data_IF_542297302454
#
_entry.id   IF_542297302454
#
_cell.length_a   1.000
_cell.length_b   1.000
_cell.length_c   1.000
_cell.angle_alpha   90.00
_cell.angle_beta   90.00
_cell.angle_gamma   90.00
#
_symmetry.space_group_name_H-M   'P 1'
#
loop_
_entity.id
_entity.type
_entity.pdbx_description
1 polymer ?
#
# COMPACT_ATOMS: atom_id res chain seq x y z
N UNK A 1 -27.80 2.62 7.65
CA UNK A 1 -28.60 3.85 7.25
C UNK A 1 -27.36 4.69 6.75
N UNK A 2 -26.44 5.02 7.68
CA UNK A 2 -25.37 6.25 7.93
C UNK A 2 -24.72 5.71 6.33
N UNK A 3 -24.64 4.33 5.83
CA UNK A 3 -23.40 4.33 5.00
C UNK A 3 -24.73 4.72 3.45
N UNK A 4 -25.96 3.78 3.62
CA UNK A 4 -26.71 4.48 2.23
C UNK A 4 -27.02 5.92 2.33
N UNK A 5 -27.09 6.71 3.68
CA UNK A 5 -27.38 8.19 3.05
C UNK A 5 -26.14 9.01 2.28
N UNK A 6 -25.26 8.35 3.10
CA UNK A 6 -23.51 9.46 2.66
C UNK A 6 -23.04 8.83 1.36
N UNK A 7 -22.71 7.59 1.09
CA UNK A 7 -22.21 6.64 0.25
C UNK A 7 -22.98 6.13 -1.02
N UNK A 8 -24.67 6.15 -0.78
CA UNK A 8 -25.17 5.37 -1.19
C UNK A 8 -25.75 3.99 -0.78
N UNK A 9 -26.82 3.32 -1.77
CA UNK A 9 -27.31 1.99 -1.43
C UNK A 9 -26.40 0.77 -1.06
N UNK A 10 -25.28 0.85 -2.18
CA UNK A 10 -24.16 -0.07 -2.24
C UNK A 10 -22.72 0.98 -2.60
N UNK A 11 -21.83 0.22 -1.90
CA UNK A 11 -20.95 0.84 -2.00
C UNK A 11 -20.03 0.21 -2.85
N UNK A 12 -18.89 0.70 -3.62
CA UNK A 12 -17.73 -0.58 -4.12
C UNK A 12 -16.87 -1.45 -3.73
N UNK A 13 -16.43 -0.76 -2.27
CA UNK A 13 -15.44 -1.17 -1.88
C UNK A 13 -15.98 -1.29 0.31
N UNK A 14 -16.04 -2.51 0.37
CA UNK A 14 -15.70 -2.73 1.90
C UNK A 14 -14.71 -3.25 2.54
N UNK A 15 -13.77 -2.15 3.27
CA UNK A 15 -12.38 -2.99 3.98
C UNK A 15 -12.44 -3.39 5.17
N UNK A 16 -11.68 -4.32 5.71
CA UNK A 16 -11.31 -4.00 7.24
C UNK A 16 -10.26 -5.47 7.65
N UNK A 17 -9.87 -5.54 8.62
CA UNK A 17 -9.12 -6.94 8.88
C UNK A 17 -10.01 -8.56 9.02
N UNK A 18 -9.03 -9.44 8.53
CA UNK A 18 -9.58 -10.95 8.67
C UNK A 18 -10.70 -11.19 9.49
N UNK A 19 -9.85 -10.36 11.25
CA UNK A 19 -11.37 -10.67 11.84
C UNK A 19 -12.21 -10.02 12.11
N UNK A 20 -12.82 -9.30 11.40
CA UNK A 20 -14.20 -8.34 10.82
C UNK A 20 -14.64 -9.41 10.36
N UNK A 21 -14.53 -10.54 9.12
CA UNK A 21 -15.22 -11.17 8.64
C UNK A 21 -16.88 -11.97 9.73
N UNK A 22 -16.51 -12.19 10.98
CA UNK A 22 -16.94 -12.80 11.52
C UNK A 22 -16.76 -12.32 13.04
N UNK A 23 -17.96 -11.48 13.65
CA UNK A 23 -19.28 -11.45 13.15
C UNK A 23 -19.57 -10.14 12.68
N UNK A 24 -18.64 -9.34 12.96
CA UNK A 24 -18.56 -7.65 12.40
C UNK A 24 -19.65 -7.51 10.96
N UNK A 25 -18.74 -8.07 9.99
CA UNK A 25 -19.07 -7.95 8.61
C UNK A 25 -20.45 -8.98 8.36
N UNK A 26 -20.30 -9.43 8.75
CA UNK A 26 -21.76 -11.02 8.01
C UNK A 26 -23.07 -10.00 9.03
N UNK A 27 -22.62 -9.45 10.01
CA UNK A 27 -24.00 -8.74 10.60
C UNK A 27 -24.42 -7.63 9.81
N UNK A 28 -23.42 -6.80 9.38
CA UNK A 28 -23.77 -5.58 8.64
C UNK A 28 -24.11 -6.18 7.29
N UNK A 29 -23.99 -7.08 6.41
CA UNK A 29 -24.73 -7.98 5.47
C UNK A 29 -25.74 -8.23 5.93
N UNK A 30 -26.03 -8.69 7.25
CA UNK A 30 -27.27 -8.90 7.01
C UNK A 30 -28.43 -7.98 7.62
N UNK A 31 -28.30 -6.38 8.10
CA UNK A 31 -28.23 -6.03 8.72
C UNK A 31 -29.20 -4.83 7.52
N UNK A 32 -28.16 -5.16 6.10
CA UNK A 32 -28.54 -4.16 4.77
C UNK A 32 -29.75 -4.88 4.30
N UNK A 33 -29.36 -6.36 4.12
CA UNK A 33 -30.24 -7.11 3.97
C UNK A 33 -31.83 -7.01 4.62
N UNK A 34 -32.13 -6.79 5.77
CA UNK A 34 -32.75 -6.87 6.58
C UNK A 34 -34.39 -5.27 5.81
N UNK A 35 -32.83 -4.07 5.37
CA UNK A 35 -33.67 -2.87 5.10
C UNK A 35 -34.13 -3.63 3.49
N UNK A 36 -33.40 -3.85 2.94
CA UNK A 36 -33.54 -4.36 1.57
C UNK A 36 -33.38 -5.31 0.78
N UNK A 37 -33.81 -6.56 0.93
CA UNK A 37 -33.20 -8.23 0.79
C UNK A 37 -32.23 -8.04 -1.15
N UNK A 38 -32.67 -7.42 -1.48
CA UNK A 38 -32.31 -7.44 -3.09
C UNK A 38 -30.96 -6.54 -3.36
N UNK A 39 -31.11 -5.54 -2.06
CA UNK A 39 -29.33 -4.60 -2.02
C UNK A 39 -28.29 -5.28 -1.41
N UNK A 40 -27.39 -5.41 -2.03
CA UNK A 40 -25.89 -5.59 -1.26
C UNK A 40 -25.13 -4.69 -0.88
N UNK A 41 -24.80 -4.44 0.19
CA UNK A 41 -24.10 -3.32 1.04
C UNK A 41 -22.75 -3.00 0.36
N UNK A 42 -22.09 -4.18 -0.27
CA UNK A 42 -21.10 -3.91 -0.81
C UNK A 42 -20.82 -4.89 -2.71
N UNK A 43 -20.03 -4.60 -3.17
CA UNK A 43 -19.72 -4.77 -4.81
C UNK A 43 -18.77 -5.64 -3.84
N UNK A 44 -17.36 -5.42 -3.59
CA UNK A 44 -16.12 -6.34 -2.94
C UNK A 44 -15.96 -5.79 -1.51
N UNK A 45 -15.55 -7.28 -0.86
CA UNK A 45 -14.83 -7.28 0.20
C UNK A 45 -13.31 -7.34 0.49
N UNK A 46 -12.65 -6.74 1.22
CA UNK A 46 -11.02 -6.96 1.09
C UNK A 46 -10.92 -6.85 2.65
N UNK A 47 -10.07 -8.13 3.27
CA UNK A 47 -9.67 -8.29 4.46
C UNK A 47 -8.25 -8.92 4.48
N UNK A 48 -7.54 -7.71 5.05
CA UNK A 48 -6.18 -7.49 5.14
C UNK A 48 -6.03 -9.16 6.28
N UNK A 49 -4.94 -9.44 6.15
CA UNK A 49 -4.19 -10.31 7.46
C UNK A 49 -3.65 -9.26 8.85
N UNK A 50 -3.68 -9.81 9.71
CA UNK A 50 -2.91 -9.45 10.83
C UNK A 50 -1.51 -8.33 10.47
N UNK A 51 -1.44 -7.83 11.69
CA UNK A 51 -0.27 -7.09 11.97
C UNK A 51 0.40 -7.66 13.28
N UNK A 52 1.79 -8.57 13.60
CA UNK A 52 2.27 -9.07 14.41
C UNK A 52 3.75 -8.16 15.05
N UNK A 53 3.60 -8.06 16.38
CA UNK A 53 5.00 -7.51 16.62
C UNK A 53 5.54 -8.48 17.38
N UNK A 54 6.91 -9.19 16.66
CA UNK A 54 7.97 -9.80 17.39
C UNK A 54 6.98 -10.70 17.76
N UNK A 55 6.13 -11.79 16.99
CA UNK A 55 5.40 -12.89 17.27
C UNK A 55 4.80 -12.83 18.41
N UNK A 56 3.94 -11.62 18.77
CA UNK A 56 2.94 -11.69 19.44
C UNK A 56 2.30 -10.31 18.92
N UNK A 57 0.51 -10.52 19.15
CA UNK A 57 -0.35 -9.44 18.55
C UNK A 57 -0.43 -8.35 19.12
N UNK A 58 -0.18 -6.84 18.19
CA UNK A 58 -0.25 -6.21 18.69
C UNK A 58 -1.38 -5.44 19.79
N UNK A 59 -1.42 -4.98 21.08
CA UNK A 59 -2.72 -5.06 21.80
C UNK A 59 -1.88 -3.67 22.64
N UNK A 60 -3.02 -2.84 22.60
CA UNK A 60 -3.45 -2.05 23.61
C UNK A 60 -3.18 -2.21 25.34
N UNK A 61 -3.38 -3.43 25.40
CA UNK A 61 -3.32 -3.32 26.89
C UNK A 61 -1.56 -4.17 27.36
N UNK A 62 -0.98 -3.96 26.62
CA UNK A 62 0.64 -4.45 26.69
C UNK A 62 1.52 -3.84 26.76
N UNK A 63 1.01 -2.16 26.27
CA UNK A 63 1.90 -1.17 26.42
C UNK A 63 2.79 -0.83 25.76
N UNK A 64 2.60 -2.00 24.43
CA UNK A 64 3.95 -1.70 23.20
C UNK A 64 3.43 -1.16 22.17
N UNK A 65 2.53 -0.23 22.05
CA UNK A 65 2.00 -0.11 20.93
C UNK A 65 2.11 1.82 20.24
N UNK A 66 3.28 1.57 20.04
CA UNK A 66 3.46 2.65 18.98
C UNK A 66 2.78 2.69 17.50
N UNK A 67 2.67 4.68 17.71
CA UNK A 67 1.43 5.06 16.83
C UNK A 67 1.84 4.88 15.57
N UNK A 68 1.35 4.92 14.52
CA UNK A 68 1.76 4.95 13.21
C UNK A 68 2.24 6.11 12.77
N UNK A 69 1.50 7.15 13.76
CA UNK A 69 2.81 8.20 13.02
C UNK A 69 3.92 8.64 13.74
N UNK A 70 3.97 8.28 14.99
CA UNK A 70 5.49 8.34 15.38
C UNK A 70 7.00 7.51 14.35
N UNK A 71 6.20 5.98 13.69
CA UNK A 71 7.27 5.21 12.46
C UNK A 71 7.14 6.05 11.46
N UNK A 72 6.03 6.77 10.82
CA UNK A 72 6.00 8.06 9.93
C UNK A 72 7.25 8.79 10.02
N UNK A 73 6.90 9.63 10.99
CA UNK A 73 8.04 10.62 11.80
C UNK A 73 9.46 10.36 11.63
N UNK A 74 9.87 9.13 12.20
CA UNK A 74 10.77 8.15 12.29
C UNK A 74 11.71 8.02 10.73
N UNK A 75 10.82 6.99 10.57
CA UNK A 75 11.18 6.33 9.06
C UNK A 75 10.79 7.12 7.44
N UNK A 76 9.77 7.81 7.78
CA UNK A 76 9.18 8.50 6.51
C UNK A 76 7.85 7.17 6.06
N UNK A 77 7.25 8.08 5.33
CA UNK A 77 5.46 7.76 5.28
C UNK A 77 6.19 6.47 3.57
N UNK A 78 7.00 6.56 2.75
CA UNK A 78 7.49 6.06 1.76
C UNK A 78 7.83 4.64 2.29
N UNK A 79 8.42 4.93 3.46
CA UNK A 79 9.41 3.37 3.88
C UNK A 79 8.40 2.65 5.16
N UNK A 80 7.47 3.06 5.33
CA UNK A 80 5.78 2.43 5.40
C UNK A 80 5.24 1.95 4.63
N UNK A 81 4.95 2.85 4.30
CA UNK A 81 4.24 2.18 2.86
C UNK A 81 4.87 0.97 1.58
N UNK A 82 6.10 1.40 1.68
CA UNK A 82 6.77 0.13 1.02
C UNK A 82 6.72 -1.12 2.11
N UNK A 83 7.06 -0.90 3.27
CA UNK A 83 7.19 -1.85 4.35
C UNK A 83 5.79 -3.05 4.30
N UNK A 84 4.53 -2.13 3.85
CA UNK A 84 3.36 -3.27 4.01
C UNK A 84 2.90 -3.52 2.42
N UNK A 85 3.60 -3.04 1.34
CA UNK A 85 3.54 -3.45 0.32
C UNK A 85 4.50 -5.00 -0.23
N UNK A 86 5.32 -5.27 0.75
CA UNK A 86 6.91 -6.48 1.05
C UNK A 86 5.70 -7.74 1.17
N UNK A 87 4.33 -7.78 1.34
CA UNK A 87 3.91 -9.07 2.23
C UNK A 87 2.41 -8.63 1.38
N UNK A 88 1.73 -9.95 0.81
CA UNK A 88 0.26 -10.32 0.08
C UNK A 88 -0.85 -9.18 1.43
N UNK A 89 -1.67 -8.48 0.95
CA UNK A 89 -1.98 -7.87 2.11
C UNK A 89 -3.40 -8.84 3.01
N UNK A 90 -3.70 -9.83 2.35
CA UNK A 90 -4.48 -10.75 2.85
C UNK A 90 -3.16 -11.84 3.63
N UNK A 91 -1.77 -11.51 3.88
CA UNK A 91 -1.19 -12.33 4.84
C UNK A 91 -0.91 -11.70 6.10
N UNK A 92 -0.76 -12.70 6.69
CA UNK A 92 -0.26 -11.98 8.10
C UNK A 92 1.12 -11.31 8.27
N UNK A 93 1.78 -10.19 8.48
CA UNK A 93 2.85 -9.56 8.58
C UNK A 93 3.84 -9.46 9.90
N UNK A 94 4.46 -10.00 9.98
CA UNK A 94 5.63 -9.50 11.22
C UNK A 94 6.00 -8.10 11.05
N UNK A 95 5.91 -7.26 11.61
CA UNK A 95 6.45 -5.79 11.95
C UNK A 95 7.62 -5.52 12.69
N UNK A 96 8.57 -5.18 12.58
CA UNK A 96 10.15 -4.73 13.66
C UNK A 96 10.60 -3.72 13.11
N UNK A 97 11.44 -2.94 13.55
CA UNK A 97 12.23 -1.81 13.20
C UNK A 97 13.14 -2.13 12.51
N UNK A 98 13.87 -3.58 12.72
CA UNK A 98 15.04 -3.74 12.07
C UNK A 98 14.15 -4.15 10.32
N UNK A 99 13.24 -4.49 10.36
CA UNK A 99 12.47 -4.53 8.78
C UNK A 99 12.26 -3.09 7.80
N UNK A 100 12.07 -2.16 9.08
CA UNK A 100 11.64 -0.99 8.05
C UNK A 100 13.03 -0.64 7.90
N UNK A 101 14.22 -0.68 8.90
CA UNK A 101 15.78 -0.20 8.30
C UNK A 101 16.22 -0.46 7.60
N UNK A 102 15.84 -2.21 6.91
CA UNK A 102 15.88 -2.87 5.82
C UNK A 102 15.17 -2.10 4.57
N UNK A 103 14.11 -1.85 4.84
CA UNK A 103 13.29 -1.10 3.78
C UNK A 103 13.31 -0.41 3.08
N UNK A 104 14.01 0.79 4.45
CA UNK A 104 14.85 2.13 4.21
C UNK A 104 15.62 2.28 3.04
N UNK A 105 16.82 1.07 3.37
CA UNK A 105 17.25 0.86 2.21
C UNK A 105 17.17 0.51 0.85
N UNK A 106 16.53 -0.41 0.86
CA UNK A 106 15.88 -0.69 0.20
C UNK A 106 15.21 0.66 -0.96
N UNK A 107 14.42 0.86 -0.34
CA UNK A 107 13.97 2.22 -0.97
C UNK A 107 14.82 3.00 -1.41
N UNK A 108 15.77 3.79 -0.79
CA UNK A 108 16.88 4.27 -1.38
C UNK A 108 17.75 3.54 -2.31
N UNK A 109 17.77 2.52 -2.70
CA UNK A 109 18.57 2.11 -3.96
C UNK A 109 18.15 2.12 -5.07
N UNK A 110 16.04 1.94 -5.02
CA UNK A 110 15.50 1.89 -5.43
C UNK A 110 15.34 3.59 -6.62
N UNK A 111 15.34 4.50 -5.24
CA UNK A 111 15.59 5.81 -5.83
C UNK A 111 16.16 6.46 -6.02
N UNK A 112 17.68 5.47 -6.44
CA UNK A 112 19.28 6.35 -7.08
C UNK A 112 19.31 5.53 -8.49
N UNK A 113 18.38 4.04 -8.31
CA UNK A 113 18.32 3.46 -9.65
C UNK A 113 17.49 4.31 -10.49
N UNK A 114 16.02 4.95 -10.51
CA UNK A 114 15.05 5.72 -10.97
C UNK A 114 15.64 7.19 -11.27
N UNK A 115 16.90 7.64 -10.03
CA UNK A 115 17.14 9.20 -10.35
C UNK A 115 17.19 9.44 -11.47
N UNK A 116 16.76 10.64 -11.78
CA UNK A 116 17.31 11.72 -13.01
C UNK A 116 16.43 11.16 -14.52
N UNK A 117 14.96 10.75 -14.17
CA UNK A 117 14.32 9.99 -15.25
C UNK A 117 12.79 10.56 -14.96
N UNK A 118 12.36 11.19 -16.13
CA UNK A 118 10.97 11.70 -15.74
C UNK A 118 9.89 10.21 -15.88
N UNK A 119 9.07 9.89 -15.51
CA UNK A 119 8.90 8.29 -15.05
C UNK A 119 7.12 8.26 -16.27
N UNK A 120 7.85 7.53 -17.03
CA UNK A 120 6.91 6.99 -18.46
C UNK A 120 6.76 5.66 -18.73
N UNK A 121 5.57 5.33 -19.08
CA UNK A 121 5.60 3.50 -19.28
C UNK A 121 6.28 3.29 -20.50
N UNK A 122 7.67 3.32 -20.80
CA UNK A 122 8.32 2.87 -22.21
C UNK A 122 8.69 1.36 -22.24
N UNK A 123 8.75 0.49 -21.28
CA UNK A 123 8.83 -0.90 -21.73
C UNK A 123 7.65 -1.44 -21.19
N UNK A 124 7.04 -1.94 -22.05
CA UNK A 124 5.91 -2.75 -22.25
C UNK A 124 6.10 -4.06 -21.29
N UNK A 125 7.03 -4.78 -21.59
CA UNK A 125 7.00 -5.61 -20.78
C UNK A 125 6.85 -5.78 -19.20
N UNK A 126 7.57 -4.63 -18.58
CA UNK A 126 7.42 -4.33 -17.15
C UNK A 126 6.09 -3.63 -16.60
N UNK A 127 4.94 -2.81 -17.80
CA UNK A 127 3.94 -2.64 -17.93
C UNK A 127 2.90 -4.00 -17.54
N UNK A 128 3.15 -4.78 -18.51
CA UNK A 128 2.34 -5.88 -18.56
C UNK A 128 2.56 -7.10 -17.02
N UNK A 129 3.51 -7.32 -16.81
CA UNK A 129 4.05 -7.95 -15.16
C UNK A 129 3.15 -6.62 -14.36
N UNK A 130 3.25 -5.78 -14.14
CA UNK A 130 2.53 -4.77 -13.24
C UNK A 130 1.31 -5.10 -13.45
N UNK A 131 0.43 -5.11 -14.33
CA UNK A 131 -1.00 -5.30 -15.31
C UNK A 131 -1.31 -6.80 -14.47
N UNK A 132 -0.39 -7.51 -14.44
CA UNK A 132 -0.69 -8.92 -14.28
C UNK A 132 -0.95 -9.50 -12.78
N UNK A 133 0.35 -8.78 -11.96
CA UNK A 133 0.44 -8.68 -10.69
C UNK A 133 -0.62 -7.72 -9.94
N UNK A 134 -1.16 -6.78 -10.75
CA UNK A 134 -2.59 -6.18 -10.11
C UNK A 134 -3.29 -7.44 -9.95
N UNK A 135 -4.06 -7.80 -11.38
CA UNK A 135 -5.13 -8.48 -11.48
C UNK A 135 -4.92 -9.44 -10.90
N UNK A 136 -4.00 -10.40 -10.43
CA UNK A 136 -3.54 -11.37 -9.10
C UNK A 136 -4.24 -10.80 -8.21
N UNK A 137 -5.08 -10.33 -7.69
CA UNK A 137 -5.25 -9.87 -6.00
C UNK A 137 -4.56 -9.30 -5.26
N UNK A 138 -3.72 -8.20 -6.49
CA UNK A 138 -3.10 -6.94 -6.22
C UNK A 138 -1.56 -7.77 -5.39
N UNK A 139 -1.21 -8.28 -6.33
CA UNK A 139 0.29 -9.42 -5.82
C UNK A 139 1.10 -7.94 -5.48
N UNK A 140 1.54 -6.90 -4.87
CA UNK A 140 2.13 -6.29 -4.58
C UNK A 140 3.55 -7.47 -4.55
N UNK A 141 3.68 -8.00 -3.50
CA UNK A 141 5.40 -8.65 -3.36
C UNK A 141 5.37 -9.82 -4.45
N UNK A 142 4.75 -10.10 -5.32
CA UNK A 142 5.24 -10.52 -6.57
C UNK A 142 5.86 -9.76 -7.45
N UNK A 143 4.87 -8.32 -7.44
CA UNK A 143 4.87 -7.21 -8.36
C UNK A 143 6.68 -6.74 -8.07
N UNK A 144 7.34 -6.89 -6.50
CA UNK A 144 8.06 -6.56 -6.16
C UNK A 144 9.42 -7.01 -6.39
N UNK A 145 9.48 -8.16 -6.59
CA UNK A 145 10.11 -9.83 -6.81
C UNK A 145 10.18 -9.26 -8.72
N UNK A 146 9.06 -9.40 -9.57
CA UNK A 146 9.90 -9.44 -10.88
C UNK A 146 10.21 -7.93 -10.92
N UNK A 147 10.13 -6.74 -10.52
CA UNK A 147 10.78 -5.72 -10.66
C UNK A 147 12.32 -5.73 -10.38
N UNK A 148 12.46 -5.98 -9.03
CA UNK A 148 14.12 -5.96 -8.67
C UNK A 148 14.95 -7.35 -9.30
N UNK A 149 14.14 -8.19 -10.60
CA UNK A 149 14.81 -9.18 -11.66
C UNK A 149 14.74 -8.09 -13.05
N UNK A 150 13.98 -7.40 -12.69
CA UNK A 150 13.75 -6.68 -14.54
C UNK A 150 15.03 -5.86 -13.97
N UNK A 151 15.20 -5.02 -12.58
CA UNK A 151 16.43 -4.35 -12.41
C UNK A 151 18.09 -4.82 -12.80
N UNK A 152 18.04 -5.79 -11.96
CA UNK A 152 19.52 -6.85 -12.27
C UNK A 152 19.66 -6.83 -13.64
N UNK A 153 18.80 -7.24 -14.40
CA UNK A 153 18.89 -7.42 -15.66
C UNK A 153 19.09 -6.31 -16.30
N UNK A 154 19.21 -4.96 -16.16
CA UNK A 154 19.41 -4.03 -16.79
C UNK A 154 20.98 -3.93 -16.89
N UNK A 155 21.56 -4.68 -16.10
CA UNK A 155 23.57 -4.75 -15.96
C UNK A 155 24.15 -5.41 -17.53
N UNK A 156 23.34 -5.99 -18.21
CA UNK A 156 23.53 -6.62 -19.58
C UNK A 156 22.38 -5.88 -20.63
N UNK A 157 21.57 -4.90 -20.32
CA UNK A 157 21.07 -4.23 -21.62
C UNK A 157 22.02 -3.13 -22.18
N UNK A 158 21.82 -2.52 -23.31
CA UNK A 158 22.07 -1.48 -23.15
C UNK A 158 21.43 -0.08 -22.73
N UNK A 159 22.32 0.95 -22.98
CA UNK A 159 21.55 2.11 -22.52
C UNK A 159 20.51 2.63 -22.79
N UNK A 160 19.75 2.23 -23.85
CA UNK A 160 18.04 2.92 -24.41
C UNK A 160 17.80 1.60 -23.43
N UNK A 161 17.54 0.63 -23.63
CA UNK A 161 16.36 -0.32 -23.39
C UNK A 161 16.74 0.14 -21.46
N UNK A 162 17.99 0.14 -20.92
CA UNK A 162 17.81 0.01 -19.32
C UNK A 162 17.09 1.91 -18.89
N UNK A 163 17.22 2.77 -19.85
CA UNK A 163 16.45 3.82 -19.66
C UNK A 163 15.24 3.77 -19.76
N UNK A 164 14.09 3.20 -20.75
CA UNK A 164 13.09 3.04 -20.78
C UNK A 164 12.77 1.73 -19.58
N UNK A 165 13.78 1.07 -18.63
CA UNK A 165 12.92 0.08 -17.39
C UNK A 165 12.77 1.13 -16.57
N UNK A 166 14.38 2.18 -16.09
CA UNK A 166 13.61 3.21 -15.26
C UNK A 166 12.63 3.65 -15.06
N UNK A 167 12.80 5.00 -16.43
CA UNK A 167 11.09 5.34 -16.75
C UNK A 167 9.98 4.52 -16.01
N UNK A 168 9.84 3.60 -16.46
CA UNK A 168 8.22 2.24 -16.19
C UNK A 168 8.41 2.09 -14.72
N UNK A 169 9.66 2.03 -14.19
CA UNK A 169 9.37 1.58 -12.89
C UNK A 169 9.10 2.63 -11.91
N UNK A 170 9.89 4.23 -12.25
CA UNK A 170 9.36 5.05 -10.89
C UNK A 170 7.93 5.48 -11.71
N UNK A 171 7.28 5.54 -13.49
CA UNK A 171 5.96 5.36 -13.50
C UNK A 171 5.14 4.64 -12.59
N UNK A 172 5.26 2.97 -12.77
CA UNK A 172 4.66 2.10 -11.28
C UNK A 172 4.85 2.59 -10.21
N UNK A 173 6.02 3.07 -9.42
CA UNK A 173 6.05 3.18 -7.87
C UNK A 173 5.37 4.56 -7.49
N UNK A 174 4.97 5.38 -8.94
CA UNK A 174 4.22 6.83 -8.70
C UNK A 174 2.85 6.44 -8.47
N UNK A 175 2.09 4.95 -9.53
CA UNK A 175 0.85 4.36 -9.41
C UNK A 175 1.08 4.50 -7.87
N UNK A 176 2.00 3.41 -7.35
CA UNK A 176 1.74 2.88 -5.65
C UNK A 176 1.62 3.85 -4.83
N UNK A 177 2.03 5.16 -4.90
CA UNK A 177 2.05 6.22 -4.33
C UNK A 177 3.47 6.74 -3.98
N UNK A 178 4.62 6.61 -4.52
CA UNK A 178 5.75 6.67 -3.67
C UNK A 178 6.12 8.31 -4.96
N UNK A 179 7.05 9.06 -3.77
CA UNK A 179 7.56 10.15 -4.39
C UNK A 179 8.78 9.46 -4.08
N UNK A 180 9.80 8.89 -5.26
CA UNK A 180 11.13 8.39 -5.30
C UNK A 180 12.26 9.63 -5.93
N UNK A 181 11.90 10.93 -5.13
CA UNK A 181 12.86 11.91 -5.44
C UNK A 181 13.89 12.13 -4.59
N UNK A 182 15.31 11.79 -4.75
CA UNK A 182 16.09 12.20 -3.84
C UNK A 182 16.38 13.69 -3.37
N UNK A 183 16.26 14.19 -4.02
CA UNK A 183 15.94 16.26 -3.51
C UNK A 183 15.36 16.53 -2.44
N UNK A 184 14.88 15.81 -1.80
CA UNK A 184 14.16 16.08 -0.82
C UNK A 184 14.47 15.24 0.58
N UNK A 185 15.51 15.37 1.11
CA UNK A 185 15.75 14.87 2.65
C UNK A 185 15.65 15.63 3.10
N UNK A 186 14.57 16.25 3.06
CA UNK A 186 14.05 17.42 4.52
C UNK A 186 12.71 17.48 3.78
N UNK A 187 11.38 16.53 3.53
CA UNK A 187 9.93 17.16 4.22
C UNK A 187 9.48 16.39 5.21
N UNK A 188 10.15 17.65 6.77
CA UNK A 188 9.61 17.10 7.62
C UNK A 188 7.77 17.74 6.94
N UNK A 189 6.92 17.60 7.57
CA UNK A 189 5.37 17.81 7.63
C UNK A 189 4.66 18.41 6.44
N UNK A 190 4.14 17.69 6.10
CA UNK A 190 2.58 18.38 5.44
C UNK A 190 2.02 17.88 6.82
N UNK A 191 1.71 19.28 6.84
CA UNK A 191 0.87 19.92 7.46
C UNK A 191 -0.73 19.76 6.94
N UNK A 192 -1.27 18.63 7.46
CA UNK A 192 -2.63 18.34 6.80
C UNK A 192 -3.52 19.17 7.72
N UNK A 193 -3.79 20.73 7.08
CA UNK A 193 -4.32 21.18 7.62
C UNK A 193 -6.55 20.74 8.37
N UNK A 194 -6.01 20.52 9.39
CA UNK A 194 -7.47 20.18 9.59
C UNK A 194 -8.75 20.43 9.49
N UNK A 195 -9.85 19.51 9.03
CA UNK A 195 -11.03 20.20 7.88
C UNK A 195 -11.41 21.13 9.19
N UNK A 196 -11.32 22.11 9.34
CA UNK A 196 -12.23 23.36 10.12
C UNK A 196 -13.61 23.04 10.22
N UNK A 197 -13.91 22.52 11.78
CA UNK A 197 -15.31 21.94 11.80
C UNK A 197 -16.07 23.77 11.73
N UNK A 198 -16.92 23.33 11.28
CA UNK A 198 -18.46 24.20 11.10
C UNK A 198 -18.93 23.82 12.03
N UNK A 199 -19.18 24.67 13.02
CA UNK A 199 -19.87 24.68 14.12
C UNK A 199 -21.03 25.07 13.76
N UNK A 200 -22.51 24.66 14.37
CA UNK A 200 -23.69 25.10 14.09
C UNK A 200 -24.30 26.45 14.18
#
# INVERSE_FOLDING_TARGET
TMISETLGKTIDFHCGGIDLIFPHHENEIAQSKGVDINENLANYWLHNGMLNLSGKKMSKSDGNVKLLNEYIDEYGGDVVRFFFLRAHYRSPQEFSEQLLKETKKTLSNLAEFTKDVVPEPNDNDTVDIFIKCMNDDMNTPKLLGEIFEKIKDTNNLDQENTLKIKQTVKFIFEILGFELDTSKENLSLIHISEPTRRTP
#
